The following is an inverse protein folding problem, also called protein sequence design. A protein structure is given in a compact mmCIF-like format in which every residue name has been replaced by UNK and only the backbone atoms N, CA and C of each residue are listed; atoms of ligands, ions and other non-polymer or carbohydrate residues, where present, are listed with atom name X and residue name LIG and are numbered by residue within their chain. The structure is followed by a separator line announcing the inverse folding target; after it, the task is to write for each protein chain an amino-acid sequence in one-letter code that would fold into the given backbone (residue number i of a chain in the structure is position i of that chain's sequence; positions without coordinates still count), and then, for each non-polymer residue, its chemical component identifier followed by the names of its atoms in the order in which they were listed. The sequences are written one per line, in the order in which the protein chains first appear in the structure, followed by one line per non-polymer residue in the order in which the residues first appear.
data_IF_220585379355
#
_entry.id   IF_220585379355
#
_cell.length_a   1.000
_cell.length_b   1.000
_cell.length_c   1.000
_cell.angle_alpha   90.00
_cell.angle_beta   90.00
_cell.angle_gamma   90.00
#
_symmetry.space_group_name_H-M   'P 1'
#
loop_
_entity.id
_entity.type
_entity.pdbx_description
1 polymer ?
#
# COMPACT_ATOMS: atom_id res chain seq x y z
N UNK A 1 -9.78 10.77 -2.36
CA UNK A 1 -9.41 9.51 -2.59
C UNK A 1 -9.05 9.40 -3.73
N UNK A 2 -7.49 8.49 -3.43
CA UNK A 2 -6.16 8.24 -4.51
C UNK A 2 -6.32 6.87 -5.35
N UNK A 3 -7.00 6.41 -4.66
CA UNK A 3 -7.50 5.36 -5.80
C UNK A 3 -9.23 5.07 -5.86
N UNK A 4 -9.89 5.88 -5.80
CA UNK A 4 -11.49 5.68 -5.84
C UNK A 4 -11.47 5.37 -4.40
N UNK A 5 -13.06 4.97 -4.32
CA UNK A 5 -14.12 5.05 -2.88
C UNK A 5 -13.86 3.59 -2.88
N UNK A 6 -13.27 3.21 -1.38
CA UNK A 6 -12.72 1.92 -0.69
C UNK A 6 -12.23 1.72 0.42
N UNK A 7 -11.84 1.51 1.31
CA UNK A 7 -11.55 1.25 2.89
C UNK A 7 -9.95 1.13 2.63
N UNK A 8 -8.92 1.83 2.99
CA UNK A 8 -7.41 2.34 3.01
C UNK A 8 -6.72 1.87 3.92
N UNK A 9 -5.97 0.83 3.75
CA UNK A 9 -4.88 0.19 4.65
C UNK A 9 -3.73 0.26 4.57
N UNK A 10 -2.26 0.65 5.30
CA UNK A 10 -1.19 0.93 5.41
C UNK A 10 -0.18 -0.73 5.79
N UNK A 11 0.67 -0.96 5.40
CA UNK A 11 1.69 -1.36 6.21
C UNK A 11 2.80 -1.27 6.87
N UNK A 12 2.73 0.33 6.76
CA UNK A 12 3.71 0.97 7.50
C UNK A 12 2.98 1.75 8.66
N UNK A 13 2.92 1.40 9.83
CA UNK A 13 2.36 2.74 11.20
C UNK A 13 2.11 3.89 10.85
N UNK A 14 3.43 4.45 10.74
CA UNK A 14 3.49 5.92 10.76
C UNK A 14 2.90 6.32 9.82
N UNK A 15 2.35 5.53 8.46
CA UNK A 15 1.34 6.13 7.53
C UNK A 15 0.14 6.38 7.99
N UNK A 16 -0.17 5.23 8.79
CA UNK A 16 -1.43 5.09 9.05
C UNK A 16 -1.75 6.06 10.40
N UNK A 17 -0.93 6.20 11.34
CA UNK A 17 -1.02 7.30 12.39
C UNK A 17 -0.67 8.36 12.14
N UNK A 18 -0.43 8.97 11.07
CA UNK A 18 -0.20 10.43 10.77
C UNK A 18 -2.36 11.13 10.73
N UNK A 19 -2.62 9.74 10.17
CA UNK A 19 -4.56 10.10 9.98
C UNK A 19 -5.17 10.19 11.59
N UNK A 20 -4.43 9.97 12.64
CA UNK A 20 -4.89 9.71 13.72
C UNK A 20 -4.77 11.09 14.54
N UNK A 21 -4.14 12.51 13.51
CA UNK A 21 -4.25 13.71 13.97
C UNK A 21 -3.53 14.06 15.48
N UNK A 22 -3.15 12.68 16.03
CA UNK A 22 -2.44 12.91 17.39
C UNK A 22 -1.51 14.20 17.47
N UNK A 23 -1.55 14.80 18.41
CA UNK A 23 0.10 15.95 18.59
C UNK A 23 0.08 16.08 20.07
N UNK A 24 1.22 16.81 20.45
CA UNK A 24 1.56 16.83 22.11
C UNK A 24 0.73 17.66 22.81
N UNK A 25 -0.77 17.95 21.97
CA UNK A 25 -1.58 18.48 23.15
C UNK A 25 -2.82 17.58 23.97
N UNK A 26 -2.74 16.66 22.43
CA UNK A 26 -3.89 14.98 22.40
C UNK A 26 -3.00 14.09 21.81
N UNK A 27 -1.94 13.13 22.48
CA UNK A 27 -1.04 12.62 22.33
C UNK A 27 -1.34 11.04 21.99
N UNK A 28 -2.60 10.80 22.56
CA UNK A 28 -3.14 9.36 22.65
C UNK A 28 -3.67 9.53 20.91
N UNK A 29 -3.57 8.38 20.29
CA UNK A 29 -4.10 7.48 19.17
C UNK A 29 -4.17 6.42 19.46
N UNK A 30 -5.14 5.76 18.40
CA UNK A 30 -6.04 4.54 18.44
C UNK A 30 -5.55 4.33 17.28
N UNK A 31 -5.19 3.11 16.81
CA UNK A 31 -5.32 2.41 15.30
C UNK A 31 -5.64 1.03 15.44
N UNK A 32 -5.96 0.55 14.29
CA UNK A 32 -6.97 -0.40 13.62
C UNK A 32 -6.26 -1.15 12.95
N UNK A 33 -5.80 -2.27 13.71
CA UNK A 33 -5.15 -3.82 12.70
C UNK A 33 -6.16 -4.81 12.12
N UNK A 34 -6.56 -5.21 10.66
CA UNK A 34 -7.39 -5.73 10.56
C UNK A 34 -6.78 -6.67 9.51
N UNK A 35 -7.15 -8.19 9.74
CA UNK A 35 -6.84 -8.92 8.91
C UNK A 35 -7.60 -8.31 7.14
N UNK A 36 -7.13 -8.45 6.13
CA UNK A 36 -7.52 -8.00 5.04
C UNK A 36 -7.04 -9.25 4.00
N UNK A 37 -8.60 -9.33 3.49
CA UNK A 37 -7.85 -10.31 2.15
C UNK A 37 -7.78 -9.77 1.06
N UNK A 38 -6.80 -9.49 0.15
CA UNK A 38 -6.53 -8.64 -1.06
C UNK A 38 -6.61 -9.24 -2.28
N UNK A 39 -6.51 -11.07 -1.80
CA UNK A 39 -6.62 -11.87 -2.86
C UNK A 39 -5.55 -10.99 -4.05
N UNK A 40 -6.26 -11.25 -5.33
CA UNK A 40 -5.38 -10.75 -6.44
C UNK A 40 -4.95 -9.11 -6.70
N UNK A 41 -4.03 -8.53 -6.79
CA UNK A 41 -3.90 -7.05 -6.78
C UNK A 41 -3.75 -6.18 -7.71
N UNK A 42 -4.63 -4.96 -7.89
CA UNK A 42 -4.13 -4.41 -8.98
C UNK A 42 -3.57 -3.15 -8.57
N UNK A 43 -1.96 -3.19 -8.73
CA UNK A 43 -0.72 -2.75 -8.78
C UNK A 43 -0.66 -1.29 -9.64
N UNK A 44 -0.29 0.19 -8.70
CA UNK A 44 -0.34 1.13 -8.86
C UNK A 44 0.56 1.90 -8.54
N UNK A 45 1.80 2.66 -9.54
CA UNK A 45 2.44 3.85 -9.21
C UNK A 45 2.14 5.37 -9.15
N UNK A 46 0.83 5.55 -9.95
CA UNK A 46 0.33 7.11 -9.62
C UNK A 46 -1.13 6.88 -8.94
N UNK A 47 -1.82 7.98 -8.41
CA UNK A 47 -3.16 8.13 -8.09
C UNK A 47 -3.73 7.53 -9.46
N UNK A 48 -5.41 6.84 -9.74
CA UNK A 48 -5.98 6.52 -10.33
C UNK A 48 -7.40 6.64 -9.60
N UNK A 49 -8.11 7.77 -9.81
CA UNK A 49 -9.22 8.08 -9.40
C UNK A 49 -10.34 7.10 -9.51
N UNK A 50 -10.58 6.25 -10.54
CA UNK A 50 -11.49 4.85 -11.03
C UNK A 50 -10.66 3.82 -10.99
N UNK A 51 -10.09 3.71 -9.74
CA UNK A 51 -9.28 2.90 -9.36
C UNK A 51 -9.94 1.12 -9.46
N UNK A 52 -10.70 1.15 -8.31
CA UNK A 52 -12.12 0.41 -8.36
C UNK A 52 -12.56 -0.28 -9.75
N UNK A 53 -12.91 0.67 -10.55
CA UNK A 53 -13.94 -0.06 -11.95
C UNK A 53 -12.22 -0.39 -12.71
N UNK A 54 -11.50 0.17 -12.68
CA UNK A 54 -10.12 -0.70 -13.41
C UNK A 54 -9.62 -1.71 -12.94
N UNK A 55 -9.42 -1.67 -11.55
CA UNK A 55 -9.32 -3.52 -10.94
C UNK A 55 -10.63 -3.99 -11.07
N UNK A 56 -11.35 -4.07 -11.55
CA UNK A 56 -12.61 -4.76 -11.68
C UNK A 56 -12.42 -5.39 -12.97
N UNK A 57 -12.17 -4.07 -14.05
CA UNK A 57 -11.76 -4.86 -15.37
C UNK A 57 -10.43 -5.30 -15.68
N UNK A 58 -10.19 -5.86 -14.87
CA UNK A 58 -8.79 -6.28 -14.60
C UNK A 58 -9.05 -7.63 -13.83
N UNK A 59 -9.76 -8.03 -13.54
CA UNK A 59 -10.40 -9.23 -12.72
C UNK A 59 -9.99 -9.02 -11.62
N UNK A 60 -9.14 -8.02 -11.10
CA UNK A 60 -8.58 -7.95 -9.49
C UNK A 60 -9.41 -7.37 -8.25
N UNK A 61 -9.28 -8.03 -7.17
CA UNK A 61 -10.11 -7.68 -6.02
C UNK A 61 -9.86 -6.53 -5.51
N UNK A 62 -8.56 -6.10 -5.29
CA UNK A 62 -7.87 -5.30 -4.31
C UNK A 62 -7.06 -4.48 -4.83
N UNK A 63 -7.07 -2.76 -4.74
CA UNK A 63 -5.91 -2.03 -5.68
C UNK A 63 -4.90 -1.74 -4.56
N UNK A 64 -3.82 -1.71 -4.99
CA UNK A 64 -2.04 -1.74 -4.47
C UNK A 64 -1.49 -0.07 -5.11
N UNK A 65 -1.47 0.57 -4.32
CA UNK A 65 -0.69 1.79 -4.78
C UNK A 65 0.90 1.36 -3.89
N UNK A 66 1.87 1.35 -5.09
CA UNK A 66 3.02 1.10 -4.49
C UNK A 66 4.15 2.39 -3.96
N UNK A 67 4.49 1.24 -3.46
CA UNK A 67 5.65 2.45 -2.69
C UNK A 67 7.16 2.65 -3.03
N UNK A 68 7.15 3.68 -2.73
CA UNK A 68 8.97 3.23 -2.77
C UNK A 68 9.92 2.56 -1.78
N UNK A 69 9.10 2.73 -0.50
CA UNK A 69 9.53 1.77 0.43
C UNK A 69 8.80 0.64 1.18
N UNK A 70 9.05 -0.26 1.58
CA UNK A 70 7.77 -1.09 1.77
C UNK A 70 9.15 -1.94 3.34
N UNK A 71 7.82 -2.81 4.07
CA UNK A 71 8.47 -4.05 5.05
C UNK A 71 9.31 -4.60 4.71
N UNK A 72 10.40 -5.12 5.00
CA UNK A 72 11.32 -6.06 4.42
C UNK A 72 10.50 -7.33 4.71
N UNK A 73 10.64 -8.59 3.20
CA UNK A 73 10.03 -9.84 3.46
C UNK A 73 10.54 -10.67 4.22
N UNK A 74 11.59 -10.65 5.08
CA UNK A 74 12.02 -11.38 5.84
C UNK A 74 12.04 -11.20 7.27
N UNK A 75 11.56 -9.34 7.32
CA UNK A 75 11.17 -8.92 8.64
C UNK A 75 9.86 -9.93 8.96
N UNK A 76 9.05 -10.45 7.79
CA UNK A 76 7.32 -11.28 8.00
C UNK A 76 6.89 -12.18 8.65
N UNK A 77 6.06 -11.97 9.52
CA UNK A 77 5.33 -13.13 10.60
C UNK A 77 4.66 -13.60 10.04
N UNK A 78 3.98 -15.13 9.94
CA UNK A 78 2.68 -15.61 10.23
C UNK A 78 2.00 -15.33 11.75
N UNK A 79 0.96 -15.17 11.88
CA UNK A 79 -0.11 -14.92 12.75
C UNK A 79 -1.08 -15.86 12.04
N UNK A 80 -1.64 -16.98 12.54
CA UNK A 80 -2.67 -17.96 12.18
C UNK A 80 -2.19 -18.16 10.88
N UNK A 81 -3.38 -17.49 10.15
CA UNK A 81 -3.30 -17.99 8.28
C UNK A 81 -3.35 -16.10 7.83
N UNK A 82 -3.05 -15.09 8.73
CA UNK A 82 -2.40 -13.81 8.10
C UNK A 82 -1.30 -13.15 8.40
N UNK A 83 -0.51 -12.95 7.38
CA UNK A 83 0.95 -12.51 7.07
C UNK A 83 1.20 -11.03 7.30
N UNK A 84 1.97 -11.00 8.50
CA UNK A 84 1.88 -9.64 9.21
C UNK A 84 3.06 -9.46 8.45
N UNK A 85 3.34 -7.78 7.89
CA UNK A 85 4.09 -7.40 7.46
C UNK A 85 5.14 -6.74 8.37
N UNK A 86 6.38 -7.43 9.16
CA UNK A 86 6.87 -6.82 10.05
C UNK A 86 8.72 -6.52 9.42
N UNK A 87 9.07 -5.38 10.10
CA UNK A 87 10.67 -5.51 10.05
C UNK A 87 10.85 -3.94 9.26
N UNK A 88 11.91 -3.57 9.15
CA UNK A 88 12.70 -1.91 8.41
C UNK A 88 12.27 -2.07 7.28
N UNK A 89 11.41 -0.72 7.24
CA UNK A 89 11.39 -0.57 5.84
C UNK A 89 12.57 -0.63 4.54
N UNK A 90 12.39 -1.33 3.60
CA UNK A 90 13.16 -1.22 2.76
C UNK A 90 13.02 -0.59 1.37
N UNK A 91 13.88 -0.25 0.11
CA UNK A 91 13.53 -0.20 -1.30
C UNK A 91 12.47 -1.49 -1.62
N UNK A 92 11.65 -0.75 -2.35
CA UNK A 92 10.15 -1.97 -2.90
C UNK A 92 11.10 -2.20 -4.09
N UNK A 93 10.46 -3.79 -3.59
CA UNK A 93 11.01 -4.84 -4.98
C UNK A 93 10.02 -4.43 -6.16
N UNK A 94 8.84 -4.24 -5.22
CA UNK A 94 7.67 -4.21 -6.49
C UNK A 94 7.65 -3.16 -7.12
N UNK A 95 8.01 -2.19 -7.20
CA UNK A 95 8.39 -0.54 -7.40
C UNK A 95 9.37 -0.70 -8.40
N UNK A 96 10.37 -1.43 -8.21
CA UNK A 96 11.60 -1.80 -9.29
C UNK A 96 11.46 -3.20 -10.14
N UNK A 97 10.15 -3.84 -10.00
CA UNK A 97 9.90 -4.85 -11.06
C UNK A 97 8.66 -4.11 -12.02
N UNK A 98 8.04 -2.97 -11.26
CA UNK A 98 7.12 -2.16 -12.03
C UNK A 98 7.68 -1.52 -12.84
N UNK A 99 8.92 -0.50 -12.53
CA UNK A 99 9.78 0.19 -13.10
C UNK A 99 10.50 -0.49 -14.46
N UNK A 100 10.76 -1.69 -14.39
CA UNK A 100 11.48 -2.62 -15.42
C UNK A 100 10.30 -2.97 -16.43
N UNK A 101 9.22 -3.03 -16.13
CA UNK A 101 7.98 -3.36 -16.75
C UNK A 101 7.86 -1.89 -17.69
N UNK A 102 7.63 -1.15 -17.27
CA UNK A 102 7.33 0.36 -17.60
C UNK A 102 8.80 1.18 -18.46
N UNK A 103 9.57 0.40 -18.11
CA UNK A 103 11.01 1.20 -19.17
C UNK A 103 10.78 1.15 -20.40
N UNK A 104 9.88 0.80 -21.23
CA UNK A 104 9.44 0.90 -22.64
C UNK A 104 8.58 2.67 -22.71
N UNK A 105 7.88 3.27 -21.63
CA UNK A 105 6.77 4.57 -21.92
C UNK A 105 7.41 5.86 -21.03
N UNK A 106 8.69 6.07 -20.86
CA UNK A 106 8.99 7.15 -20.77
C UNK A 106 9.12 7.90 -20.04
N UNK A 107 7.91 7.64 -19.07
CA UNK A 107 7.33 8.31 -17.86
C UNK A 107 7.91 8.33 -16.70
N UNK A 108 8.84 9.25 -16.03
CA UNK A 108 9.08 8.81 -14.39
C UNK A 108 7.46 8.85 -13.84
N UNK A 109 6.98 8.10 -13.12
CA UNK A 109 5.65 8.47 -12.54
C UNK A 109 5.43 8.33 -11.23
N UNK A 110 5.21 9.43 -10.50
CA UNK A 110 5.59 10.08 -9.20
C UNK A 110 4.79 8.73 -8.11
N UNK A 111 5.97 7.88 -8.11
CA UNK A 111 5.77 6.70 -6.66
C UNK A 111 5.14 7.21 -5.62
N UNK A 112 4.24 6.30 -4.80
CA UNK A 112 4.40 7.19 -3.55
C UNK A 112 5.26 6.61 -2.35
N UNK A 113 5.13 7.38 -0.99
CA UNK A 113 6.37 7.00 -0.43
C UNK A 113 6.51 5.41 0.38
N UNK A 114 5.18 5.01 1.02
CA UNK A 114 4.76 3.81 1.35
C UNK A 114 3.45 3.02 0.66
N UNK A 115 3.28 1.73 0.50
CA UNK A 115 2.30 1.27 0.21
C UNK A 115 0.74 1.48 0.62
N UNK A 116 0.16 1.46 -0.38
CA UNK A 116 -1.19 1.72 0.00
C UNK A 116 -2.24 0.90 -0.47
N UNK A 117 -3.03 -0.14 0.65
CA UNK A 117 -4.37 -1.24 0.15
C UNK A 117 -5.55 -0.96 0.19
N UNK A 118 -6.51 -1.32 -0.88
CA UNK A 118 -7.79 -0.56 -0.68
C UNK A 118 -8.75 -1.44 -1.37
#
# INVERSE_FOLDING_TARGET
YMFGKGIYFADMVSKSANYCSANSASPTAVLLLCDVALGEQYERLSAEYEAAQASAAAKKHSTWGVGKSAPAEEGARQLDQVKVPMGVARPSEALARLERLSAGEGLASPALLYNEFI
#
